data_IF_882530982389
#
_entry.id   IF_882530982389
#
_cell.length_a   1.000
_cell.length_b   1.000
_cell.length_c   1.000
_cell.angle_alpha   90.00
_cell.angle_beta   90.00
_cell.angle_gamma   90.00
#
_symmetry.space_group_name_H-M   'P 1'
#
loop_
_entity.id
_entity.type
_entity.pdbx_description
1 polymer ?
#
# COMPACT_ATOMS: atom_id res chain seq x y z
N UNK A 1 2.51 3.61 -7.88
CA UNK A 1 3.45 2.15 -7.48
C UNK A 1 3.02 1.34 -8.67
N UNK A 2 1.62 0.86 -8.85
CA UNK A 2 1.15 -0.03 -9.84
C UNK A 2 1.87 -0.18 -11.34
N UNK A 3 2.31 1.03 -11.78
CA UNK A 3 3.33 1.46 -13.15
C UNK A 3 4.77 0.29 -12.58
N UNK A 4 5.04 0.72 -12.05
CA UNK A 4 6.40 0.13 -11.74
C UNK A 4 6.30 -1.66 -11.56
N UNK A 5 5.22 -1.55 -10.88
CA UNK A 5 5.36 -3.83 -10.66
C UNK A 5 4.37 -3.83 -12.21
N UNK A 6 3.42 -3.35 -13.00
CA UNK A 6 3.64 -3.73 -14.35
C UNK A 6 4.64 -4.03 -15.80
N UNK A 7 5.74 -3.35 -15.21
CA UNK A 7 6.75 -3.19 -16.31
C UNK A 7 8.22 -4.26 -15.48
N UNK A 8 8.15 -4.43 -13.86
CA UNK A 8 9.66 -5.24 -13.59
C UNK A 8 8.67 -6.55 -13.18
N UNK A 9 7.71 -7.34 -12.83
CA UNK A 9 6.91 -7.97 -12.38
C UNK A 9 7.25 -9.26 -13.00
N UNK A 10 5.91 -8.90 -13.86
CA UNK A 10 6.40 -10.21 -15.45
C UNK A 10 7.66 -10.45 -16.13
N UNK A 11 8.80 -9.63 -16.14
CA UNK A 11 9.79 -10.02 -16.50
C UNK A 11 10.84 -10.35 -15.46
N UNK A 12 10.94 -9.91 -14.04
CA UNK A 12 11.32 -10.78 -13.07
C UNK A 12 11.48 -12.07 -13.08
N UNK A 13 9.89 -12.51 -13.26
CA UNK A 13 9.68 -13.84 -12.66
C UNK A 13 9.74 -14.72 -14.17
N UNK A 14 9.70 -14.19 -14.72
CA UNK A 14 10.67 -14.65 -16.09
C UNK A 14 12.01 -15.17 -16.13
N UNK A 15 12.72 -14.18 -15.92
CA UNK A 15 14.15 -14.47 -15.20
C UNK A 15 14.58 -15.21 -13.80
N UNK A 16 13.40 -15.43 -12.88
CA UNK A 16 13.47 -16.38 -11.93
C UNK A 16 13.06 -18.03 -12.84
N UNK A 17 12.60 -17.96 -13.74
CA UNK A 17 12.50 -19.31 -14.62
C UNK A 17 11.11 -19.48 -14.85
N UNK A 18 10.13 -18.77 -14.37
CA UNK A 18 8.78 -18.97 -14.47
C UNK A 18 8.42 -18.23 -16.30
N UNK A 19 7.78 -19.62 -16.53
CA UNK A 19 7.33 -19.54 -17.65
C UNK A 19 6.34 -18.05 -18.33
N UNK A 20 6.07 -17.65 -18.99
CA UNK A 20 5.16 -16.42 -19.41
C UNK A 20 4.08 -16.64 -19.33
N UNK A 21 3.22 -17.53 -19.38
CA UNK A 21 1.62 -17.75 -19.05
C UNK A 21 1.54 -17.88 -17.64
N UNK A 22 2.26 -18.46 -17.32
CA UNK A 22 2.29 -18.93 -15.58
C UNK A 22 2.72 -17.10 -14.85
N UNK A 23 3.49 -16.45 -14.90
CA UNK A 23 3.96 -14.95 -15.02
C UNK A 23 3.23 -14.16 -15.02
N UNK A 24 2.23 -14.01 -16.18
CA UNK A 24 1.35 -13.13 -16.75
C UNK A 24 -0.27 -13.53 -15.57
N UNK A 25 -0.53 -14.87 -15.22
CA UNK A 25 -1.56 -15.15 -14.33
C UNK A 25 -1.34 -14.76 -13.14
N UNK A 26 -0.06 -15.16 -12.19
CA UNK A 26 0.25 -14.52 -11.24
C UNK A 26 -0.14 -12.98 -11.24
N UNK A 27 0.31 -12.38 -12.14
CA UNK A 27 0.45 -10.90 -11.94
C UNK A 27 -1.07 -10.37 -12.49
N UNK A 28 -1.95 -10.98 -13.07
CA UNK A 28 -3.13 -10.45 -13.30
C UNK A 28 -4.24 -10.93 -11.87
N UNK A 29 -3.98 -11.96 -11.00
CA UNK A 29 -3.89 -12.64 -9.84
C UNK A 29 -3.99 -10.96 -9.07
N UNK A 30 -2.61 -10.96 -9.14
CA UNK A 30 -2.59 -9.67 -8.00
C UNK A 30 -3.03 -8.48 -8.31
N UNK A 31 -3.10 -7.97 -9.44
CA UNK A 31 -3.29 -6.84 -10.34
C UNK A 31 -4.67 -6.60 -10.44
N UNK A 32 -5.61 -7.92 -10.78
CA UNK A 32 -7.44 -7.61 -10.78
C UNK A 32 -7.90 -7.92 -9.83
N UNK A 33 -7.41 -8.67 -8.87
CA UNK A 33 -7.89 -9.15 -7.91
C UNK A 33 -7.70 -8.91 -6.20
N UNK A 34 -6.11 -9.23 -5.89
CA UNK A 34 -6.47 -8.94 -4.74
C UNK A 34 -6.14 -7.48 -4.43
N UNK A 35 -5.63 -6.67 -5.44
CA UNK A 35 -5.20 -5.09 -5.19
C UNK A 35 -6.61 -4.71 -5.27
N UNK A 36 -7.64 -4.89 -5.90
CA UNK A 36 -8.85 -4.49 -5.62
C UNK A 36 -9.63 -4.68 -4.55
N UNK A 37 -9.44 -5.95 -4.19
CA UNK A 37 -10.45 -6.15 -2.39
C UNK A 37 -9.53 -5.49 -1.59
N UNK A 38 -8.26 -5.25 -1.56
CA UNK A 38 -7.41 -4.56 -0.55
C UNK A 38 -7.74 -3.28 -0.43
N UNK A 39 -7.90 -2.69 -2.03
CA UNK A 39 -8.30 -1.40 -2.11
C UNK A 39 -9.58 -0.63 -1.35
N UNK A 40 -10.24 -1.52 -0.87
CA UNK A 40 -11.72 -1.32 -0.10
C UNK A 40 -11.35 -0.76 0.83
N UNK A 41 -10.82 -0.92 1.99
CA UNK A 41 -10.47 -0.23 3.39
C UNK A 41 -9.68 1.00 3.18
N UNK A 42 -9.03 0.97 1.89
CA UNK A 42 -8.16 2.48 2.04
C UNK A 42 -8.73 3.32 1.12
N UNK A 43 -10.28 3.59 0.90
CA UNK A 43 -11.06 4.10 0.52
C UNK A 43 -11.83 5.35 1.66
N UNK A 44 -11.40 4.28 2.87
CA UNK A 44 -11.49 4.99 4.14
C UNK A 44 -10.70 6.56 4.93
N UNK A 45 -9.35 5.85 4.39
CA UNK A 45 -8.26 6.65 4.07
C UNK A 45 -7.95 7.99 3.32
N UNK A 46 -8.60 7.40 1.66
CA UNK A 46 -9.24 8.64 1.15
C UNK A 46 -10.00 10.04 1.33
N UNK A 47 -11.02 9.39 2.27
CA UNK A 47 -12.50 9.93 2.45
C UNK A 47 -11.82 10.60 3.99
N UNK A 48 -10.91 10.35 4.81
CA UNK A 48 -10.34 10.97 5.76
C UNK A 48 -9.30 12.22 5.31
N UNK A 49 -8.89 11.49 4.22
CA UNK A 49 -7.55 12.20 3.59
C UNK A 49 -8.06 13.76 3.17
N UNK A 50 -9.38 13.75 2.55
CA UNK A 50 -9.89 14.68 1.87
C UNK A 50 -10.45 16.22 2.97
N UNK A 51 -11.32 15.39 3.97
CA UNK A 51 -11.50 16.53 5.11
C UNK A 51 -10.34 16.80 5.96
N UNK A 52 -9.32 16.30 5.97
CA UNK A 52 -7.95 16.24 6.74
C UNK A 52 -6.96 17.56 6.35
N UNK A 53 -6.64 17.38 5.01
CA UNK A 53 -5.92 18.46 4.24
C UNK A 53 -6.68 20.09 4.88
N UNK A 54 -8.14 20.33 4.36
CA UNK A 54 -8.59 21.70 4.68
C UNK A 54 -8.38 22.04 6.22
N UNK A 55 -8.83 20.91 7.20
CA UNK A 55 -8.41 21.13 8.69
C UNK A 55 -7.21 21.22 9.53
N UNK A 56 -6.08 21.13 8.34
CA UNK A 56 -5.09 21.17 9.29
C UNK A 56 -4.13 22.55 8.40
N UNK A 57 -4.89 23.09 7.53
CA UNK A 57 -4.55 24.09 6.97
C UNK A 57 -5.37 25.63 7.69
N UNK A 58 -6.17 25.13 8.21
CA UNK A 58 -7.32 25.57 9.31
C UNK A 58 -6.22 26.27 10.29
N UNK A 59 -5.75 24.82 10.90
CA UNK A 59 -5.19 25.17 12.61
C UNK A 59 -3.69 25.93 12.16
N UNK A 60 -3.24 25.91 10.74
CA UNK A 60 -1.52 26.22 10.60
C UNK A 60 -2.10 27.92 10.35
N UNK A 61 -3.23 28.05 10.24
CA UNK A 61 -3.35 29.47 9.45
C UNK A 61 -3.45 30.02 11.04
N UNK A 62 -4.39 30.06 11.98
CA UNK A 62 -4.83 30.33 13.43
C UNK A 62 -3.66 30.12 14.00
N UNK A 63 -2.27 29.52 13.71
CA UNK A 63 -1.12 28.96 14.52
C UNK A 63 -1.04 28.31 15.80
N UNK A 64 -2.20 27.40 15.70
CA UNK A 64 -3.00 26.80 17.17
C UNK A 64 -1.98 25.90 16.55
N UNK A 65 -0.79 25.16 17.03
CA UNK A 65 0.03 23.63 17.40
C UNK A 65 -0.54 22.47 17.84
N UNK A 66 -1.21 22.95 19.44
CA UNK A 66 -1.86 21.83 19.85
C UNK A 66 -3.16 21.72 19.36
N UNK A 67 -4.21 21.95 18.19
CA UNK A 67 -4.77 21.61 17.41
C UNK A 67 -4.79 21.17 16.46
N UNK A 68 -3.51 21.09 16.03
CA UNK A 68 -2.69 20.68 14.25
C UNK A 68 -1.88 19.38 14.98
N UNK A 69 -1.26 19.02 16.12
CA UNK A 69 -1.07 17.93 16.87
C UNK A 69 -2.40 16.99 16.94
N UNK A 70 -3.53 17.51 17.90
CA UNK A 70 -4.47 16.78 18.27
C UNK A 70 -5.16 16.15 16.54
N UNK A 71 -5.75 17.12 15.97
CA UNK A 71 -6.32 16.62 14.63
C UNK A 71 -5.23 15.74 14.10
N UNK A 72 -4.33 15.43 13.59
CA UNK A 72 -3.10 14.94 13.44
C UNK A 72 -3.34 13.41 13.83
N UNK A 73 -3.05 13.52 15.35
CA UNK A 73 -3.32 12.03 16.79
C UNK A 73 -4.53 11.28 16.16
N UNK A 74 -5.78 12.17 16.08
CA UNK A 74 -6.97 11.89 15.87
C UNK A 74 -7.37 11.35 14.38
N UNK A 75 -6.54 11.88 13.60
CA UNK A 75 -6.84 11.19 12.45
C UNK A 75 -6.09 10.03 12.00
N UNK A 76 -4.78 9.72 12.42
CA UNK A 76 -4.09 7.96 12.61
C UNK A 76 -4.58 7.21 13.63
N UNK A 77 -5.62 7.78 14.48
CA UNK A 77 -6.14 6.76 15.68
C UNK A 77 -7.55 6.49 15.22
N UNK A 78 -8.05 6.95 14.77
CA UNK A 78 -9.38 6.64 13.76
C UNK A 78 -9.45 5.84 12.35
N UNK A 79 -8.22 5.98 11.43
CA UNK A 79 -7.82 4.91 9.93
C UNK A 79 -7.37 3.33 11.00
N UNK A 80 -6.40 3.97 11.76
CA UNK A 80 -5.87 2.91 12.65
C UNK A 80 -7.02 1.52 13.56
N UNK A 81 -7.90 2.14 13.69
CA UNK A 81 -8.80 1.54 14.38
C UNK A 81 -9.96 0.73 13.42
N UNK A 82 -9.78 1.31 12.24
CA UNK A 82 -10.69 0.52 11.45
C UNK A 82 -9.69 -0.28 10.53
N UNK A 83 -8.66 0.10 10.03
CA UNK A 83 -7.61 -0.55 9.18
C UNK A 83 -7.05 -1.76 9.73
N UNK A 84 -6.53 -1.57 10.97
CA UNK A 84 -5.72 -2.93 11.73
C UNK A 84 -6.92 -4.41 11.69
N UNK A 85 -8.45 -4.14 11.91
CA UNK A 85 -9.49 -4.99 12.01
C UNK A 85 -9.38 -5.78 10.76
N UNK A 86 -9.78 -4.39 9.40
CA UNK A 86 -9.98 -5.41 7.92
C UNK A 86 -8.49 -5.37 8.04
N UNK A 87 -7.15 -5.45 7.80
CA UNK A 87 -6.39 -6.40 7.68
C UNK A 87 -6.49 -7.38 8.24
N UNK A 88 -6.72 -7.85 9.55
CA UNK A 88 -6.91 -9.27 10.09
C UNK A 88 -8.22 -9.73 9.60
N UNK A 89 -8.92 -9.23 9.16
CA UNK A 89 -10.49 -9.93 8.13
C UNK A 89 -9.49 -10.37 7.13
N UNK A 90 -8.86 -9.44 6.04
CA UNK A 90 -8.47 -9.71 5.07
C UNK A 90 -7.30 -10.98 5.12
N UNK A 91 -6.54 -11.01 5.98
CA UNK A 91 -5.89 -12.31 5.94
C UNK A 91 -6.25 -12.90 6.55
N UNK A 92 -6.88 -13.43 7.15
CA UNK A 92 -8.11 -15.00 7.93
C UNK A 92 -9.35 -15.15 6.81
N UNK A 93 -9.50 -14.48 5.80
CA UNK A 93 -10.55 -14.76 5.16
C UNK A 93 -10.35 -14.40 3.50
N UNK A 94 -8.83 -14.27 3.54
CA UNK A 94 -8.61 -14.12 2.00
C UNK A 94 -8.67 -14.87 0.59
N UNK A 95 -8.73 -16.67 1.03
CA UNK A 95 -9.37 -17.66 0.21
C UNK A 95 -10.79 -17.34 0.21
N UNK A 96 -12.05 -17.69 1.06
CA UNK A 96 -13.00 -17.04 1.12
C UNK A 96 -14.01 -16.12 0.01
N UNK A 97 -12.73 -15.14 0.83
CA UNK A 97 -13.17 -13.47 -0.35
C UNK A 97 -12.96 -13.56 -1.64
N UNK A 98 -11.32 -14.23 -2.16
CA UNK A 98 -11.55 -14.43 -3.37
C UNK A 98 -12.03 -14.75 -4.06
N UNK A 99 -12.46 -16.33 -3.52
CA UNK A 99 -13.57 -17.54 -4.04
C UNK A 99 -14.97 -16.87 -4.52
N UNK A 100 -15.60 -16.21 -3.38
CA UNK A 100 -16.85 -15.37 -3.25
C UNK A 100 -16.56 -14.71 -4.09
N UNK A 101 -16.06 -13.63 -4.53
CA UNK A 101 -16.01 -12.60 -5.66
C UNK A 101 -15.65 -12.83 -7.14
N UNK A 102 -14.50 -14.11 -7.13
CA UNK A 102 -14.08 -14.16 -8.32
C UNK A 102 -14.20 -15.54 -9.14
N UNK A 103 -15.52 -16.32 -8.26
CA UNK A 103 -15.34 -17.89 -8.24
C UNK A 103 -14.68 -18.73 -7.63
N UNK A 104 -15.08 -19.97 -7.83
CA UNK A 104 -14.84 -20.90 -6.52
C UNK A 104 -13.35 -21.16 -6.58
N UNK A 105 -12.95 -21.43 -7.65
CA UNK A 105 -11.62 -21.88 -8.64
C UNK A 105 -10.54 -20.90 -8.76
N UNK A 106 -10.68 -19.80 -8.57
CA UNK A 106 -9.91 -18.69 -8.43
C UNK A 106 -8.66 -18.70 -7.21
N UNK A 107 -7.74 -18.60 -8.07
CA UNK A 107 -6.40 -18.35 -7.41
C UNK A 107 -6.06 -16.72 -6.93
N UNK A 108 -5.66 -16.63 -6.08
CA UNK A 108 -4.94 -15.46 -5.59
C UNK A 108 -4.81 -15.19 -3.92
N UNK A 109 -6.00 -15.86 -3.53
CA UNK A 109 -6.35 -16.05 -2.01
C UNK A 109 -4.36 -16.24 -1.14
N UNK A 110 -3.78 -16.75 -1.34
CA UNK A 110 -2.05 -16.74 -0.61
C UNK A 110 -1.64 -15.25 -0.74
N UNK A 111 -1.57 -14.58 -2.29
CA UNK A 111 -1.17 -13.24 -2.26
C UNK A 111 -1.98 -12.11 -2.03
N UNK A 112 -3.58 -12.49 -1.71
CA UNK A 112 -4.32 -11.76 -0.77
C UNK A 112 -3.57 -11.88 0.73
N UNK A 113 -3.74 -13.16 1.40
CA UNK A 113 -3.42 -12.87 2.64
C UNK A 113 -1.63 -12.38 2.98
N UNK A 114 -1.10 -12.85 1.95
CA UNK A 114 0.20 -11.89 2.56
C UNK A 114 0.51 -10.28 2.45
N UNK A 115 -0.59 -9.53 1.39
CA UNK A 115 -0.25 -8.50 1.14
C UNK A 115 -1.63 -7.62 1.85
N UNK A 116 -2.45 -8.50 2.60
CA UNK A 116 -3.80 -7.86 3.35
C UNK A 116 -3.05 -6.54 4.30
N UNK A 117 -1.85 -7.14 5.01
CA UNK A 117 -1.08 -5.91 6.44
C UNK A 117 -0.73 -4.51 5.07
N UNK A 118 -0.77 -4.68 4.09
CA UNK A 118 -0.27 -3.37 3.33
C UNK A 118 -1.26 -2.67 2.99
N UNK A 119 -2.53 -2.46 3.33
CA UNK A 119 -3.42 -1.74 3.63
C UNK A 119 -3.67 -1.00 4.73
N UNK A 120 -2.27 -1.52 6.38
CA UNK A 120 -2.42 -0.64 7.18
C UNK A 120 -1.21 0.47 6.67
N UNK A 121 -0.45 -0.07 5.97
CA UNK A 121 0.90 0.87 5.22
C UNK A 121 0.40 1.93 5.01
N UNK A 122 -0.39 1.43 3.56
CA UNK A 122 -0.99 2.23 2.73
C UNK A 122 -1.59 3.48 3.42
N UNK A 123 -2.61 3.03 4.01
CA UNK A 123 -3.52 4.26 4.27
C UNK A 123 -2.71 5.41 5.86
N UNK A 124 -1.89 5.05 6.27
CA UNK A 124 -0.86 5.62 6.84
C UNK A 124 -0.65 6.43 6.25
N UNK A 125 0.34 6.10 5.26
CA UNK A 125 0.72 6.72 4.25
C UNK A 125 -0.27 7.89 3.77
N UNK A 126 -1.59 7.51 3.35
CA UNK A 126 -2.17 8.70 2.83
C UNK A 126 -2.49 9.70 3.92
N UNK A 127 -3.03 9.06 5.36
CA UNK A 127 -3.22 10.00 6.26
C UNK A 127 -2.03 11.02 6.28
N UNK A 128 -1.09 10.62 6.12
CA UNK A 128 -0.13 11.53 5.99
C UNK A 128 0.87 12.39 5.33
N UNK A 129 0.52 11.70 3.94
CA UNK A 129 0.53 12.60 3.10
C UNK A 129 -0.66 13.81 3.47
N UNK A 130 -1.61 13.20 3.35
CA UNK A 130 -2.79 14.79 3.77
C UNK A 130 -2.41 15.82 5.07
N UNK A 131 -1.51 15.24 5.81
CA UNK A 131 -1.30 16.35 6.82
C UNK A 131 -0.22 16.91 6.20
N UNK A 132 0.82 16.17 5.63
CA UNK A 132 2.03 17.69 5.04
C UNK A 132 1.40 18.21 4.04
N UNK A 133 0.24 18.04 3.13
CA UNK A 133 -0.43 18.55 2.46
C UNK A 133 -0.61 20.09 3.00
N UNK A 134 -2.05 19.43 3.83
CA UNK A 134 -2.63 20.50 4.83
C UNK A 134 -1.41 21.88 5.66
N UNK A 135 -0.30 21.33 5.55
CA UNK A 135 0.79 22.10 6.02
C UNK A 135 1.75 22.84 4.64
N UNK A 136 0.77 22.59 3.63
CA UNK A 136 1.93 23.46 2.60
C UNK A 136 3.10 22.80 2.08
N UNK A 137 3.70 21.49 2.58
CA UNK A 137 4.81 20.93 2.30
C UNK A 137 4.52 19.59 0.99
N UNK A 138 3.87 20.07 0.28
CA UNK A 138 3.26 18.83 -1.18
C UNK A 138 5.04 18.43 -1.56
N UNK A 139 5.70 19.33 -1.90
CA UNK A 139 7.24 18.78 -2.34
C UNK A 139 7.69 17.37 -1.49
N UNK A 140 7.22 17.10 -0.35
CA UNK A 140 7.82 16.37 0.84
C UNK A 140 7.19 14.67 0.51
N UNK A 141 6.00 14.72 0.59
CA UNK A 141 5.35 13.16 -0.03
C UNK A 141 5.53 13.03 -1.41
N UNK A 142 6.17 13.40 -2.42
CA UNK A 142 6.67 13.41 -3.53
C UNK A 142 7.74 13.00 -3.71
N UNK A 143 8.42 13.81 -3.08
CA UNK A 143 9.67 12.62 -2.52
C UNK A 143 10.28 11.64 -2.25
N UNK A 144 9.64 11.64 -1.36
CA UNK A 144 9.86 10.43 -0.53
C UNK A 144 8.82 9.61 -1.21
N UNK A 145 7.51 9.57 -1.64
CA UNK A 145 6.89 8.57 -2.78
C UNK A 145 8.28 7.61 -4.12
N UNK A 146 8.82 9.11 -4.15
CA UNK A 146 10.21 8.95 -5.37
C UNK A 146 10.98 8.40 -4.73
N UNK A 147 11.77 8.05 -3.57
CA UNK A 147 12.63 7.46 -2.76
C UNK A 147 11.99 5.96 -2.49
N UNK A 148 10.86 6.07 -2.20
CA UNK A 148 10.32 4.65 -1.95
C UNK A 148 10.53 3.44 -3.27
N UNK A 149 9.44 4.55 -4.16
CA UNK A 149 9.56 4.02 -6.03
C UNK A 149 11.28 3.53 -6.20
N UNK A 150 12.02 3.83 -6.02
CA UNK A 150 13.42 3.42 -6.59
C UNK A 150 13.54 2.17 -5.40
N UNK A 151 13.54 2.56 -4.17
CA UNK A 151 13.86 1.10 -3.49
C UNK A 151 12.91 -0.05 -3.94
N UNK A 152 11.40 0.22 -3.66
CA UNK A 152 10.66 -0.83 -4.46
C UNK A 152 11.40 -1.77 -6.18
N UNK A 153 11.78 -0.80 -6.96
CA UNK A 153 11.86 -0.63 -8.07
C UNK A 153 13.28 -1.68 -7.98
N UNK A 154 14.69 -1.78 -6.78
CA UNK A 154 15.62 -2.15 -6.52
C UNK A 154 15.23 -3.57 -6.01
N UNK A 155 14.41 -3.52 -5.31
CA UNK A 155 14.41 -4.99 -4.60
C UNK A 155 13.45 -5.83 -5.71
N UNK A 156 12.84 -5.07 -6.21
CA UNK A 156 11.56 -6.12 -7.33
C UNK A 156 12.83 -6.56 -8.36
N UNK A 157 13.84 -6.11 -8.80
CA UNK A 157 15.14 -6.51 -9.88
C UNK A 157 15.57 -7.42 -8.88
N UNK A 158 15.74 -7.37 -7.68
CA UNK A 158 17.31 -8.14 -6.97
C UNK A 158 16.69 -9.79 -6.38
N UNK A 159 15.33 -9.21 -5.53
CA UNK A 159 14.71 -10.16 -4.87
C UNK A 159 13.52 -11.71 -5.88
N UNK A 160 12.68 -10.61 -7.01
CA UNK A 160 12.06 -11.54 -7.48
C UNK A 160 12.97 -12.23 -8.71
N UNK A 161 13.22 -12.04 -9.00
CA UNK A 161 14.87 -12.85 -9.78
C UNK A 161 15.30 -14.41 -9.14
N UNK A 162 15.01 -14.48 -7.96
CA UNK A 162 15.43 -15.05 -7.26
C UNK A 162 14.83 -16.62 -7.24
N UNK A 163 15.15 -17.88 -7.74
CA UNK A 163 14.16 -18.84 -7.46
C UNK A 163 13.62 -19.20 -6.44
N UNK A 164 14.15 -19.02 -5.45
CA UNK A 164 14.13 -19.20 -3.87
C UNK A 164 12.40 -18.41 -3.40
N UNK A 165 12.60 -17.28 -3.75
CA UNK A 165 11.84 -15.99 -3.60
C UNK A 165 10.45 -15.52 -4.53
N UNK A 166 10.73 -15.76 -5.33
CA UNK A 166 9.15 -15.57 -6.66
C UNK A 166 9.06 -14.37 -6.60
N UNK A 167 7.51 -14.62 -6.12
CA UNK A 167 6.51 -13.82 -5.68
C UNK A 167 7.00 -13.02 -4.06
N UNK A 168 7.39 -13.66 -3.71
CA UNK A 168 7.19 -13.30 -2.65
C UNK A 168 8.17 -12.72 -2.24
N UNK A 169 9.40 -11.85 -3.01
CA UNK A 169 10.53 -11.04 -3.54
C UNK A 169 9.64 -9.84 -3.76
N UNK A 170 8.22 -9.79 -4.24
CA UNK A 170 7.67 -8.85 -4.81
C UNK A 170 6.73 -8.40 -3.47
N UNK A 171 6.80 -9.03 -2.43
CA UNK A 171 5.66 -8.90 -0.96
C UNK A 171 6.94 -8.25 -0.15
N UNK A 172 8.02 -8.66 -0.10
CA UNK A 172 8.79 -7.96 0.62
C UNK A 172 9.25 -6.93 0.40
N UNK A 173 9.63 -6.15 -1.33
CA UNK A 173 9.66 -5.52 -1.63
C UNK A 173 8.69 -3.96 -1.66
N UNK A 174 7.30 -4.41 -1.70
CA UNK A 174 6.36 -3.43 -1.11
C UNK A 174 6.34 -3.27 0.37
N UNK A 175 6.32 -4.03 1.37
CA UNK A 175 6.29 -3.77 2.51
C UNK A 175 7.38 -2.99 2.90
N UNK A 176 8.73 -3.07 2.44
CA UNK A 176 10.02 -2.33 2.48
C UNK A 176 9.89 -0.74 2.16
N UNK A 177 8.73 -1.26 1.04
CA UNK A 177 9.06 0.22 0.58
C UNK A 177 8.01 0.79 0.93
N UNK A 178 7.01 0.69 1.09
CA UNK A 178 5.86 1.56 2.09
C UNK A 178 6.27 1.75 3.63
N UNK A 179 6.98 1.01 4.25
CA UNK A 179 7.43 1.38 5.43
C UNK A 179 8.35 2.49 5.45
N UNK A 180 9.51 2.19 4.64
CA UNK A 180 9.95 3.60 4.30
C UNK A 180 9.32 4.65 3.73
N UNK A 181 8.55 5.12 2.72
CA UNK A 181 7.84 5.63 2.62
C UNK A 181 7.19 6.51 3.74
N UNK A 182 6.46 5.67 4.65
CA UNK A 182 5.52 6.10 5.62
C UNK A 182 6.56 6.97 6.94
N UNK A 183 7.48 6.28 7.40
CA UNK A 183 8.83 6.79 8.21
C UNK A 183 9.09 8.11 7.56
N UNK A 184 9.63 8.78 6.27
CA UNK A 184 10.36 9.57 6.12
C UNK A 184 8.90 10.68 5.96
N UNK A 185 7.48 10.41 5.79
CA UNK A 185 6.75 11.45 5.72
C UNK A 185 5.80 11.75 7.17
N UNK A 186 6.54 10.76 8.21
CA UNK A 186 6.39 10.88 9.64
C UNK A 186 7.54 11.94 10.20
N UNK A 187 8.95 11.66 10.01
CA UNK A 187 9.93 12.70 10.02
C UNK A 187 9.75 13.93 9.87
#
# INVERSE_FOLDING_TARGET
MNMINSVTVARSLQNAGIDIVTATEIWGQLSQKVQTVINVPMLLGVGLAAALVPAISESLATKNEGELGEKTSSALRTVSIVTFPAAVGLFVLATPIIQLLFGATSGGGELMMYLSFTCITTVLFIVLQAVLQGLGRMVLPIRNLAIGGVIKLILNITLISKPSLHIYGLIIATYVAEIVIVALNYA
#
